data_IF_639986341734
#
_entry.id   IF_639986341734
#
_cell.length_a   1.000
_cell.length_b   1.000
_cell.length_c   1.000
_cell.angle_alpha   90.00
_cell.angle_beta   90.00
_cell.angle_gamma   90.00
#
_symmetry.space_group_name_H-M   'P 1'
#
loop_
_entity.id
_entity.type
_entity.pdbx_description
1 polymer ?
#
# COMPACT_ATOMS: atom_id res chain seq x y z
N UNK A 1 5.88 -11.29 -21.43
CA UNK A 1 6.29 -11.58 -19.49
C UNK A 1 6.35 -10.99 -18.59
N UNK A 2 5.13 -10.86 -17.87
CA UNK A 2 4.98 -9.51 -17.15
C UNK A 2 5.98 -9.35 -16.03
N UNK A 3 5.90 -8.75 -15.27
CA UNK A 3 6.84 -8.14 -14.18
C UNK A 3 6.61 -8.74 -12.55
N UNK A 4 6.59 -9.40 -11.95
CA UNK A 4 6.38 -9.72 -10.65
C UNK A 4 6.68 -8.33 -10.02
N UNK A 5 5.77 -8.57 -9.19
CA UNK A 5 5.65 -7.29 -8.16
C UNK A 5 5.37 -7.68 -6.94
N UNK A 6 6.02 -7.39 -5.54
CA UNK A 6 5.32 -7.01 -4.32
C UNK A 6 5.40 -5.29 -4.37
N UNK A 7 4.61 -4.60 -3.67
CA UNK A 7 4.15 -3.47 -3.52
C UNK A 7 4.21 -2.95 -1.81
N UNK A 8 5.61 -1.70 -1.70
CA UNK A 8 5.67 -1.86 -0.08
C UNK A 8 5.20 -0.71 0.06
N UNK A 9 4.23 0.15 0.55
CA UNK A 9 3.64 1.19 0.61
C UNK A 9 2.82 1.86 1.88
N UNK A 10 2.88 3.18 2.26
CA UNK A 10 1.73 3.30 3.22
C UNK A 10 0.78 4.39 3.00
N UNK A 11 -0.40 3.92 2.46
CA UNK A 11 -1.25 4.79 1.61
C UNK A 11 -1.72 5.72 1.54
N UNK A 12 -1.60 6.64 0.94
CA UNK A 12 -2.02 8.24 1.18
C UNK A 12 -2.60 8.00 -0.27
N UNK A 13 -3.06 9.09 -0.80
CA UNK A 13 -3.43 9.50 -2.16
C UNK A 13 -2.87 9.00 -3.34
N UNK A 14 -1.55 9.63 -3.44
CA UNK A 14 -0.96 9.32 -4.46
C UNK A 14 -0.19 7.67 -4.17
N UNK A 15 -0.32 6.96 -3.09
CA UNK A 15 -0.36 5.20 -3.47
C UNK A 15 -1.18 4.54 -4.06
N UNK A 16 -2.81 5.03 -3.20
CA UNK A 16 -3.38 4.50 -3.84
C UNK A 16 -3.67 4.21 -5.78
N UNK A 17 -3.03 5.37 -5.70
CA UNK A 17 -2.93 5.37 -7.64
C UNK A 17 -2.10 5.25 -7.96
N UNK A 18 -0.83 4.40 -7.51
CA UNK A 18 0.17 3.34 -7.60
C UNK A 18 -0.16 2.00 -7.36
N UNK A 19 -1.47 1.54 -6.27
CA UNK A 19 -1.81 0.19 -5.96
C UNK A 19 -2.61 -0.02 -7.48
N UNK A 20 -3.57 1.03 -8.01
CA UNK A 20 -4.87 1.05 -8.63
C UNK A 20 -3.56 0.75 -10.23
N UNK A 21 -2.12 1.56 -10.26
CA UNK A 21 -1.53 1.41 -11.27
C UNK A 21 -1.11 0.41 -11.71
N UNK A 22 -0.58 -0.58 -10.85
CA UNK A 22 -0.13 -1.46 -10.95
C UNK A 22 -0.82 -3.17 -10.91
N UNK A 23 -1.97 -2.87 -10.39
CA UNK A 23 -3.26 -3.66 -10.79
C UNK A 23 -3.79 -3.90 -12.22
N UNK A 24 -3.75 -2.80 -12.55
CA UNK A 24 -4.47 -2.34 -14.33
C UNK A 24 -3.33 -3.12 -15.07
N UNK A 25 -1.93 -2.80 -14.93
CA UNK A 25 -0.80 -2.52 -16.14
C UNK A 25 -0.70 -3.67 -16.77
N UNK A 26 -1.03 -4.24 -17.67
CA UNK A 26 -0.78 -5.31 -19.07
C UNK A 26 0.68 -6.34 -18.46
N UNK A 27 1.38 -5.60 -17.99
CA UNK A 27 2.74 -5.67 -18.07
C UNK A 27 3.31 -5.96 -16.34
N UNK A 28 2.45 -5.62 -14.92
CA UNK A 28 2.58 -6.24 -14.10
C UNK A 28 1.95 -7.40 -13.18
N UNK A 29 2.54 -7.91 -12.73
CA UNK A 29 1.86 -9.12 -12.16
C UNK A 29 1.78 -8.73 -10.14
N UNK A 30 1.08 -7.90 -10.05
CA UNK A 30 0.80 -7.65 -8.60
C UNK A 30 0.96 -8.61 -7.36
N UNK A 31 1.58 -9.36 -6.84
CA UNK A 31 1.71 -10.66 -6.43
C UNK A 31 1.19 -9.97 -4.61
N UNK A 32 1.37 -9.14 -4.59
CA UNK A 32 1.13 -8.99 -3.22
C UNK A 32 0.90 -7.47 -2.49
N UNK A 33 0.35 -6.96 -1.82
CA UNK A 33 1.12 -5.21 -1.29
C UNK A 33 1.41 -5.27 0.03
N UNK A 34 2.56 -4.95 0.37
CA UNK A 34 2.78 -4.77 1.97
C UNK A 34 2.57 -3.19 2.49
N UNK A 35 2.00 -3.06 3.80
CA UNK A 35 1.66 -1.70 4.65
C UNK A 35 2.97 -1.72 5.41
N UNK A 36 3.03 0.12 5.62
CA UNK A 36 4.15 -0.06 6.59
C UNK A 36 3.27 1.54 7.28
N UNK A 37 4.16 1.91 8.41
CA UNK A 37 3.30 3.42 9.12
C UNK A 37 4.45 4.63 8.43
N UNK A 38 3.61 5.30 8.24
CA UNK A 38 4.22 6.62 7.68
C UNK A 38 3.33 7.70 6.98
N UNK A 39 2.70 7.90 6.09
CA UNK A 39 1.13 8.76 6.01
C UNK A 39 0.22 8.74 7.15
N UNK A 40 0.19 7.33 7.49
CA UNK A 40 -0.63 7.29 9.01
C UNK A 40 -0.11 6.60 10.03
N UNK A 41 -0.85 6.06 10.40
CA UNK A 41 -0.63 4.56 11.92
C UNK A 41 -0.94 3.60 10.57
N UNK A 42 -0.12 2.74 11.21
CA UNK A 42 -0.31 1.10 10.26
C UNK A 42 -1.73 0.45 10.34
N UNK A 43 -2.58 0.50 11.14
CA UNK A 43 -3.55 0.35 11.16
C UNK A 43 -5.09 1.08 9.67
N UNK A 44 -4.64 2.49 9.76
CA UNK A 44 -4.76 2.95 8.64
C UNK A 44 -4.54 2.83 7.42
N UNK A 45 -3.12 2.80 7.23
CA UNK A 45 -2.56 2.30 5.67
C UNK A 45 -2.79 1.02 5.00
N UNK A 46 -3.08 0.00 6.30
CA UNK A 46 -3.26 -0.98 6.14
C UNK A 46 -4.72 -1.14 5.41
N UNK A 47 -5.80 -0.76 6.12
CA UNK A 47 -7.22 -0.53 5.56
C UNK A 47 -7.03 0.09 4.31
N UNK A 48 -6.50 1.29 4.30
CA UNK A 48 -6.21 2.16 3.20
C UNK A 48 -6.13 1.33 1.54
N UNK A 49 -5.28 0.48 2.00
CA UNK A 49 -4.65 -0.88 1.08
C UNK A 49 -5.54 -1.40 0.64
N UNK A 50 -6.39 -1.77 1.89
CA UNK A 50 -7.33 -2.92 1.34
C UNK A 50 -8.51 -2.37 0.96
N UNK A 51 -9.03 -1.10 0.95
CA UNK A 51 -9.60 -0.50 0.09
C UNK A 51 -9.72 0.18 -1.20
N UNK A 52 -8.57 0.63 -1.51
CA UNK A 52 -8.35 0.52 -2.75
C UNK A 52 -8.00 -0.47 -3.47
N UNK A 53 -7.92 -1.88 -3.04
CA UNK A 53 -7.92 -2.96 -4.04
C UNK A 53 -9.69 -3.11 -3.95
N UNK A 54 -10.19 -3.01 -2.99
CA UNK A 54 -11.64 -3.46 -3.27
C UNK A 54 -12.38 -2.85 -3.99
N UNK A 55 -11.99 -1.07 -3.96
CA UNK A 55 -12.48 -0.51 -5.05
C UNK A 55 -12.09 0.06 -6.68
N UNK A 56 -11.31 -0.97 -6.41
CA UNK A 56 -10.92 -1.19 -7.95
C UNK A 56 -10.96 -2.11 -8.36
N UNK A 57 -11.70 -3.16 -7.51
CA UNK A 57 -12.25 -4.86 -7.60
C UNK A 57 -11.12 -6.09 -8.06
N UNK A 58 -10.13 -5.70 -7.81
CA UNK A 58 -8.96 -6.64 -7.56
C UNK A 58 -8.96 -7.41 -6.37
N UNK A 59 -9.59 -8.78 -6.34
CA UNK A 59 -9.43 -9.69 -5.27
C UNK A 59 -8.46 -10.58 -5.29
N UNK A 60 -7.84 -11.44 -4.50
CA UNK A 60 -6.89 -12.41 -4.65
C UNK A 60 -5.61 -11.84 -4.62
N UNK A 61 -5.42 -10.87 -4.21
CA UNK A 61 -4.01 -9.73 -4.32
C UNK A 61 -3.82 -9.69 -2.25
N UNK A 62 -3.16 -10.70 -1.88
CA UNK A 62 -3.23 -10.51 -0.34
C UNK A 62 -2.23 -9.00 -0.11
N UNK A 63 -2.62 -8.55 1.33
CA UNK A 63 -2.33 -7.70 1.72
C UNK A 63 -1.66 -7.91 3.51
N UNK A 64 -0.52 -7.55 3.61
CA UNK A 64 0.25 -8.24 4.90
C UNK A 64 0.40 -6.41 5.51
N UNK A 65 0.12 -6.62 6.70
CA UNK A 65 0.70 -5.23 7.49
C UNK A 65 2.32 -5.82 8.24
N UNK A 66 3.18 -4.76 8.12
CA UNK A 66 4.77 -4.76 8.01
C UNK A 66 4.64 -3.48 9.82
N UNK A 67 5.42 -2.73 9.53
CA UNK A 67 6.39 -2.33 10.77
C UNK A 67 5.39 -0.72 11.13
N UNK A 68 5.15 -1.22 12.15
CA UNK A 68 4.56 0.12 13.18
C UNK A 68 4.88 1.43 12.98
N UNK A 69 6.43 1.25 13.17
CA UNK A 69 7.35 2.37 13.93
C UNK A 69 8.88 2.66 12.79
N UNK A 70 9.08 3.24 13.08
CA UNK A 70 10.69 3.28 12.84
C UNK A 70 11.56 2.61 13.60
N UNK A 71 13.05 2.40 12.82
CA UNK A 71 13.86 1.27 13.13
C UNK A 71 14.41 1.93 14.78
N UNK A 72 14.77 3.35 14.43
CA UNK A 72 15.50 4.32 15.83
C UNK A 72 15.07 5.45 16.05
N UNK A 73 13.93 6.14 15.84
CA UNK A 73 13.44 7.59 15.65
C UNK A 73 12.03 7.25 16.32
N UNK A 74 11.51 7.85 16.73
CA UNK A 74 10.09 8.50 17.38
C UNK A 74 9.30 8.54 15.86
N UNK A 75 8.24 8.03 16.01
CA UNK A 75 7.27 8.08 14.57
C UNK A 75 6.39 8.93 14.96
N UNK A 76 6.18 9.51 14.03
CA UNK A 76 5.47 10.95 13.77
C UNK A 76 4.80 10.90 12.53
N UNK A 77 3.45 10.78 12.45
CA UNK A 77 2.55 10.56 11.09
C UNK A 77 2.80 11.42 9.94
N UNK A 78 2.77 11.48 8.79
CA UNK A 78 2.68 12.51 7.97
C UNK A 78 0.99 13.25 7.35
N UNK A 79 0.16 12.50 8.49
CA UNK A 79 -1.06 12.94 8.11
C UNK A 79 -1.38 14.56 7.66
N UNK A 80 -0.60 15.53 7.92
CA UNK A 80 -0.80 16.62 7.46
C UNK A 80 -0.58 17.11 6.02
N UNK A 81 0.12 16.04 5.56
CA UNK A 81 0.50 16.03 3.84
C UNK A 81 -0.61 15.08 3.24
N UNK A 82 -1.37 16.00 2.07
CA UNK A 82 -2.59 14.96 1.11
C UNK A 82 -1.79 15.41 -0.04
#
# INVERSE_FOLDING_TARGET
MTIPVILDCDPGHDDVFAIWLAAGHPDIDLLAVTTVSGNGYLEHTTTNARVALTVAGVDGVPVAAGAEKPLSREFTPGTWIH
#
